data_IF_588083943168
#
_entry.id   IF_588083943168
#
_cell.length_a   1.000
_cell.length_b   1.000
_cell.length_c   1.000
_cell.angle_alpha   90.00
_cell.angle_beta   90.00
_cell.angle_gamma   90.00
#
_symmetry.space_group_name_H-M   'P 1'
#
loop_
_entity.id
_entity.type
_entity.pdbx_description
1 polymer ?
#
# COMPACT_ATOMS: atom_id res chain seq x y z
N UNK A 1 -28.09 41.26 -8.40
CA UNK A 1 -26.07 41.05 -8.13
C UNK A 1 -25.36 40.89 -6.64
N UNK A 2 -25.87 41.91 -5.81
CA UNK A 2 -25.47 41.25 -4.08
C UNK A 2 -25.78 39.94 -3.69
N UNK A 3 -26.77 38.97 -4.16
CA UNK A 3 -26.72 37.61 -3.81
C UNK A 3 -25.99 36.74 -3.86
N UNK A 4 -25.52 36.87 -5.47
CA UNK A 4 -24.48 36.04 -5.96
C UNK A 4 -22.71 36.39 -5.84
N UNK A 5 -22.78 37.46 -5.36
CA UNK A 5 -21.17 38.28 -4.39
C UNK A 5 -21.32 37.73 -3.22
N UNK A 6 -22.48 37.57 -2.19
CA UNK A 6 -22.70 37.13 -0.87
C UNK A 6 -22.39 35.85 -1.02
N UNK A 7 -22.74 34.98 -2.09
CA UNK A 7 -22.51 33.73 -1.97
C UNK A 7 -21.20 33.13 -2.54
N UNK A 8 -20.61 33.94 -3.47
CA UNK A 8 -19.13 33.79 -3.81
C UNK A 8 -18.35 34.15 -2.99
N UNK A 9 -18.53 35.30 -1.48
CA UNK A 9 -17.69 35.59 -0.55
C UNK A 9 -17.35 34.37 0.04
N UNK A 10 -19.09 34.10 0.48
CA UNK A 10 -19.49 32.75 1.47
C UNK A 10 -18.10 31.85 1.29
N UNK A 11 -18.41 30.89 -0.11
CA UNK A 11 -17.39 30.03 -0.69
C UNK A 11 -16.47 30.51 -0.32
N UNK A 12 -15.35 31.58 -0.88
CA UNK A 12 -14.16 31.64 -0.86
C UNK A 12 -13.90 31.50 0.81
N UNK A 13 -14.57 32.09 1.67
CA UNK A 13 -14.12 32.36 3.05
C UNK A 13 -14.25 30.76 3.78
N UNK A 14 -14.76 29.89 3.26
CA UNK A 14 -15.49 28.26 3.35
C UNK A 14 -13.89 27.80 3.07
N UNK A 15 -13.65 28.12 1.43
CA UNK A 15 -12.89 27.61 0.85
C UNK A 15 -11.13 27.93 1.44
N UNK A 16 -11.20 28.92 1.58
CA UNK A 16 -10.14 29.76 2.59
C UNK A 16 -9.90 29.09 4.30
N UNK A 17 -11.04 28.39 5.29
CA UNK A 17 -10.71 28.01 6.20
C UNK A 17 -10.68 26.69 6.15
N UNK A 18 -10.85 25.51 5.06
CA UNK A 18 -10.78 24.51 4.42
C UNK A 18 -8.99 24.20 4.39
N UNK A 19 -8.74 25.23 3.61
CA UNK A 19 -7.16 25.18 3.06
C UNK A 19 -6.40 25.63 4.48
N UNK A 20 -6.72 26.93 5.18
CA UNK A 20 -5.84 26.98 6.96
C UNK A 20 -6.14 25.71 7.73
N UNK A 21 -7.21 25.03 8.01
CA UNK A 21 -7.26 24.01 8.72
C UNK A 21 -6.68 23.10 8.43
N UNK A 22 -6.39 22.25 7.28
CA UNK A 22 -5.57 21.47 6.32
C UNK A 22 -4.34 21.72 6.45
N UNK A 23 -3.58 23.17 6.33
CA UNK A 23 -2.45 23.63 6.73
C UNK A 23 -2.01 23.64 8.44
N UNK A 24 -2.97 23.64 8.60
CA UNK A 24 -2.63 23.44 10.51
C UNK A 24 -2.86 21.90 10.68
N UNK A 25 -3.39 21.35 10.07
CA UNK A 25 -3.30 19.98 10.15
C UNK A 25 -2.11 19.22 9.82
N UNK A 26 -1.99 19.70 8.84
CA UNK A 26 -0.22 19.36 8.15
C UNK A 26 0.68 19.65 8.84
N UNK A 27 0.45 21.12 10.00
CA UNK A 27 1.86 21.41 10.63
C UNK A 27 1.55 20.66 11.62
N UNK A 28 0.38 20.40 12.60
CA UNK A 28 0.20 19.43 13.49
C UNK A 28 1.27 17.93 13.69
N UNK A 29 0.89 17.34 12.06
CA UNK A 29 1.10 15.98 11.99
C UNK A 29 2.64 16.58 11.86
N UNK A 30 3.41 16.87 11.76
CA UNK A 30 4.91 17.20 11.58
C UNK A 30 5.53 17.32 12.58
N UNK A 31 4.36 18.11 14.00
CA UNK A 31 4.91 18.89 14.54
C UNK A 31 5.40 17.65 15.48
N UNK A 32 7.41 17.52 16.27
CA UNK A 32 7.53 16.74 16.51
C UNK A 32 7.27 16.59 18.37
N UNK A 33 6.70 17.51 19.01
CA UNK A 33 5.83 17.00 20.25
C UNK A 33 4.46 16.02 19.98
N UNK A 34 4.28 15.46 19.11
CA UNK A 34 3.59 14.32 18.60
C UNK A 34 4.27 12.86 18.30
N UNK A 35 5.24 13.18 18.10
CA UNK A 35 6.63 11.57 17.69
C UNK A 35 5.61 10.95 18.94
N UNK A 36 6.16 11.28 20.23
CA UNK A 36 5.84 10.15 21.28
C UNK A 36 4.22 9.27 21.18
N UNK A 37 3.30 10.36 20.11
CA UNK A 37 2.19 9.54 20.60
C UNK A 37 2.32 8.13 19.17
N UNK A 38 2.84 8.83 17.96
CA UNK A 38 2.94 7.70 16.78
C UNK A 38 3.71 6.74 17.50
N UNK A 39 5.28 6.80 18.11
CA UNK A 39 6.13 6.16 18.61
C UNK A 39 5.05 5.29 19.57
N UNK A 40 4.48 5.50 20.27
CA UNK A 40 3.49 4.63 21.31
C UNK A 40 2.24 3.85 20.49
N UNK A 41 2.27 4.59 19.64
CA UNK A 41 1.37 3.47 18.46
C UNK A 41 2.08 2.57 17.73
N UNK A 42 2.91 2.67 16.93
CA UNK A 42 4.13 1.93 16.67
C UNK A 42 4.50 0.33 17.93
N UNK A 43 5.03 1.15 18.87
CA UNK A 43 5.17 0.32 20.08
C UNK A 43 4.12 -1.32 20.54
N UNK A 44 2.70 -0.35 20.64
CA UNK A 44 1.66 -1.05 20.82
C UNK A 44 1.28 -2.00 19.78
N UNK A 45 1.90 -1.82 18.48
CA UNK A 45 1.62 -2.99 17.64
C UNK A 45 2.68 -4.18 17.84
N UNK A 46 4.34 -3.70 17.83
CA UNK A 46 5.40 -4.07 18.41
C UNK A 46 5.13 -5.30 19.60
N UNK A 47 4.59 -4.67 20.81
CA UNK A 47 4.00 -5.70 22.23
C UNK A 47 2.84 -6.61 21.55
N UNK A 48 2.25 -6.37 20.66
CA UNK A 48 0.45 -6.87 20.67
C UNK A 48 1.32 -8.14 19.79
N UNK A 49 2.18 -7.48 18.56
CA UNK A 49 2.61 -8.96 18.30
C UNK A 49 3.47 -10.21 18.73
N UNK A 50 4.45 -9.00 19.58
CA UNK A 50 5.36 -10.18 20.49
C UNK A 50 4.37 -10.89 21.38
N UNK A 51 3.38 -11.05 21.85
CA UNK A 51 2.20 -11.12 22.39
C UNK A 51 1.83 -12.43 22.39
N UNK A 52 1.49 -12.59 20.64
CA UNK A 52 0.80 -13.26 20.06
C UNK A 52 2.05 -14.54 19.68
N UNK A 53 3.43 -14.06 19.76
CA UNK A 53 4.28 -14.83 19.24
C UNK A 53 4.73 -15.49 20.43
N UNK A 54 4.49 -14.98 21.08
CA UNK A 54 5.05 -15.78 22.64
C UNK A 54 4.05 -17.13 22.64
N UNK A 55 2.54 -17.18 22.45
CA UNK A 55 1.95 -18.38 21.98
C UNK A 55 1.92 -19.14 20.81
N UNK A 56 2.35 -18.67 19.89
CA UNK A 56 2.62 -19.15 18.45
C UNK A 56 3.86 -19.45 18.41
N UNK A 57 5.07 -19.40 18.71
CA UNK A 57 6.30 -19.62 18.01
C UNK A 57 6.91 -21.43 18.87
N UNK A 58 5.99 -22.21 18.30
CA UNK A 58 6.66 -23.53 19.09
C UNK A 58 7.73 -23.87 17.69
N UNK A 59 8.27 -24.99 18.48
CA UNK A 59 8.98 -25.54 17.54
C UNK A 59 8.73 -26.62 16.54
N UNK A 60 7.49 -26.94 16.89
CA UNK A 60 6.11 -27.95 15.73
C UNK A 60 6.06 -27.06 14.84
N UNK A 61 5.55 -25.65 15.22
CA UNK A 61 5.77 -24.65 14.53
C UNK A 61 5.97 -24.00 13.16
N UNK A 62 7.39 -24.11 13.91
CA UNK A 62 8.57 -23.30 13.34
C UNK A 62 9.09 -24.83 12.20
N UNK A 63 8.83 -25.76 12.40
CA UNK A 63 9.37 -27.03 11.90
C UNK A 63 8.53 -27.27 10.91
N UNK A 64 6.90 -27.66 10.94
CA UNK A 64 5.71 -27.22 10.02
C UNK A 64 5.87 -26.05 9.00
N UNK A 65 6.36 -24.92 9.37
CA UNK A 65 6.65 -23.72 8.10
C UNK A 65 7.62 -23.93 7.48
N UNK A 66 9.32 -24.35 7.92
CA UNK A 66 9.84 -24.54 7.47
C UNK A 66 10.18 -25.41 6.04
N UNK A 67 9.40 -26.50 7.04
CA UNK A 67 9.02 -27.85 5.61
C UNK A 67 8.13 -27.41 4.54
N UNK A 68 7.52 -26.58 4.77
CA UNK A 68 6.25 -26.37 4.09
C UNK A 68 7.35 -24.83 2.89
N UNK A 69 8.05 -24.49 3.28
CA UNK A 69 8.51 -22.90 2.57
C UNK A 69 9.83 -24.03 1.62
N UNK A 70 10.12 -24.88 2.49
CA UNK A 70 11.83 -25.70 1.10
C UNK A 70 10.31 -26.01 0.53
N UNK A 71 9.44 -26.73 0.86
CA UNK A 71 8.35 -27.49 -0.72
C UNK A 71 8.47 -26.98 -1.55
N UNK A 72 8.44 -25.11 -1.61
CA UNK A 72 7.51 -24.48 -2.38
C UNK A 72 8.63 -24.21 -4.00
N UNK A 73 8.14 -24.32 -5.25
CA UNK A 73 9.13 -24.05 -6.11
C UNK A 73 8.36 -22.96 -7.10
N UNK A 74 9.47 -21.88 -7.08
CA UNK A 74 10.19 -21.48 -6.43
C UNK A 74 10.09 -21.35 -5.50
N UNK A 75 11.33 -21.87 -4.31
CA UNK A 75 11.48 -21.54 -2.89
C UNK A 75 11.38 -20.12 -2.38
N UNK A 76 10.68 -19.33 -1.93
CA UNK A 76 10.92 -18.35 -1.12
C UNK A 76 11.99 -18.00 0.14
N UNK A 77 12.89 -17.52 -0.07
CA UNK A 77 14.38 -17.50 0.47
C UNK A 77 14.19 -16.54 1.85
N UNK A 78 13.23 -14.97 0.94
CA UNK A 78 12.77 -14.40 1.99
C UNK A 78 12.32 -14.50 3.42
N UNK A 79 11.33 -15.73 3.03
CA UNK A 79 10.17 -16.32 4.03
C UNK A 79 10.71 -17.45 4.76
N UNK A 80 11.78 -17.81 4.30
CA UNK A 80 12.79 -18.81 4.51
C UNK A 80 13.80 -17.86 5.81
N UNK A 81 14.52 -17.21 5.33
CA UNK A 81 15.36 -16.80 6.48
C UNK A 81 14.62 -15.86 7.54
N UNK A 82 13.46 -15.17 7.25
CA UNK A 82 12.45 -14.52 8.46
C UNK A 82 12.01 -15.67 9.27
N UNK A 83 11.75 -16.88 9.20
CA UNK A 83 11.36 -18.22 9.71
C UNK A 83 12.90 -18.55 10.65
N UNK A 84 13.57 -18.58 10.08
CA UNK A 84 14.69 -19.10 10.58
C UNK A 84 15.48 -18.30 11.35
N UNK A 85 15.11 -16.63 11.44
CA UNK A 85 15.36 -15.46 12.23
C UNK A 85 14.37 -15.31 13.48
N UNK A 86 13.54 -15.86 13.05
CA UNK A 86 12.36 -16.45 14.66
C UNK A 86 12.87 -17.11 15.27
N UNK A 87 13.49 -18.73 15.06
CA UNK A 87 13.48 -19.41 15.61
C UNK A 87 15.08 -19.24 16.06
N UNK A 88 15.86 -18.45 15.49
CA UNK A 88 17.05 -17.59 16.65
C UNK A 88 16.90 -16.79 17.27
N UNK A 89 16.29 -15.89 17.28
CA UNK A 89 15.18 -14.79 17.88
C UNK A 89 15.10 -15.53 19.83
N UNK A 90 14.15 -16.65 19.31
CA UNK A 90 13.46 -17.32 20.36
C UNK A 90 14.13 -19.04 20.81
N UNK A 91 15.21 -18.88 20.35
CA UNK A 91 16.30 -20.20 20.51
C UNK A 91 15.21 -21.43 20.57
N UNK A 92 14.77 -21.90 19.49
CA UNK A 92 13.98 -22.62 19.07
C UNK A 92 14.68 -23.48 18.32
N UNK A 93 14.50 -24.72 18.24
CA UNK A 93 15.69 -25.30 17.15
C UNK A 93 14.61 -25.97 16.30
N UNK A 94 15.49 -26.00 14.88
CA UNK A 94 15.37 -26.36 13.50
C UNK A 94 16.34 -27.04 13.18
N UNK A 95 15.60 -27.95 11.78
CA UNK A 95 16.74 -28.25 10.87
C UNK A 95 17.56 -27.48 10.13
N UNK A 96 18.60 -27.23 10.79
CA UNK A 96 19.50 -26.36 10.24
C UNK A 96 20.17 -27.06 8.80
N UNK A 97 20.79 -28.19 8.83
CA UNK A 97 21.30 -28.81 7.62
C UNK A 97 20.26 -28.89 6.65
N UNK A 98 18.87 -29.04 6.92
CA UNK A 98 17.53 -29.23 5.78
C UNK A 98 17.66 -27.79 4.86
N UNK A 99 17.83 -27.01 5.60
CA UNK A 99 17.91 -25.23 5.27
C UNK A 99 18.97 -25.06 4.78
N UNK A 100 20.48 -25.58 5.12
CA UNK A 100 21.42 -25.35 4.29
C UNK A 100 22.21 -26.46 3.15
N UNK A 101 21.22 -27.44 3.19
CA UNK A 101 21.78 -28.29 1.94
C UNK A 101 20.38 -27.53 0.90
N UNK A 102 19.48 -27.42 1.09
CA UNK A 102 18.57 -26.80 0.37
C UNK A 102 19.09 -25.11 -0.21
N UNK A 103 20.33 -24.19 0.74
CA UNK A 103 20.43 -23.02 -0.05
C UNK A 103 21.79 -23.37 -0.65
N UNK A 104 21.96 -24.68 -0.65
CA UNK A 104 23.68 -24.92 -1.56
C UNK A 104 23.09 -25.24 -2.93
N UNK A 105 22.03 -26.61 -2.85
CA UNK A 105 21.54 -26.38 -4.16
C UNK A 105 20.87 -25.75 -4.88
N UNK A 106 20.13 -24.58 -4.42
CA UNK A 106 19.78 -23.50 -5.12
C UNK A 106 20.82 -21.91 -4.76
N UNK A 107 21.39 -22.04 -4.24
CA UNK A 107 22.55 -20.52 -4.68
C UNK A 107 24.02 -21.47 -5.21
N UNK A 108 24.06 -22.49 -5.55
CA UNK A 108 25.52 -22.90 -6.38
C UNK A 108 25.69 -22.54 -7.51
N UNK A 109 26.88 -22.31 -7.97
CA UNK A 109 27.04 -21.49 -9.38
C UNK A 109 26.28 -21.82 -10.38
N UNK A 110 26.32 -22.79 -10.71
CA UNK A 110 25.82 -23.59 -11.92
C UNK A 110 23.46 -23.00 -11.37
N UNK A 111 23.43 -23.62 -10.40
CA UNK A 111 22.10 -23.25 -10.52
C UNK A 111 21.15 -22.12 -10.37
N UNK A 112 22.33 -20.66 -10.05
CA UNK A 112 22.58 -19.43 -10.11
C UNK A 112 22.53 -18.87 -11.75
N UNK A 113 23.54 -19.07 -12.41
CA UNK A 113 23.40 -18.59 -13.80
C UNK A 113 22.22 -19.86 -14.33
N UNK A 114 21.80 -20.53 -14.32
CA UNK A 114 20.65 -21.23 -14.72
C UNK A 114 18.81 -20.10 -14.20
N UNK A 115 19.27 -20.28 -13.05
CA UNK A 115 17.74 -19.58 -12.36
C UNK A 115 17.80 -18.04 -12.63
N UNK A 116 19.20 -17.37 -13.07
CA UNK A 116 19.18 -16.09 -13.23
C UNK A 116 18.77 -16.35 -14.70
N UNK A 117 18.59 -16.68 -15.98
CA UNK A 117 18.45 -16.79 -17.14
C UNK A 117 17.31 -17.18 -17.30
N UNK A 118 16.67 -18.20 -16.81
CA UNK A 118 15.47 -18.38 -16.42
C UNK A 118 13.92 -17.21 -16.12
N UNK A 119 14.61 -16.55 -14.74
CA UNK A 119 14.44 -15.76 -14.28
C UNK A 119 14.45 -14.35 -15.06
N UNK A 120 15.31 -14.13 -16.17
CA UNK A 120 15.50 -12.77 -16.92
C UNK A 120 14.54 -13.19 -18.10
N UNK A 121 14.20 -14.44 -18.53
CA UNK A 121 13.27 -15.10 -19.72
C UNK A 121 11.97 -14.77 -19.42
N UNK A 122 11.47 -15.60 -17.96
CA UNK A 122 10.32 -15.58 -17.33
C UNK A 122 10.22 -15.18 -16.18
N UNK A 123 10.00 -13.78 -15.65
CA UNK A 123 9.71 -13.24 -14.13
C UNK A 123 8.58 -14.58 -13.27
N UNK A 124 8.12 -14.91 -14.21
CA UNK A 124 7.31 -16.01 -12.88
C UNK A 124 8.41 -17.00 -12.49
N UNK A 125 9.41 -17.27 -12.84
CA UNK A 125 10.60 -18.17 -12.16
C UNK A 125 11.72 -17.52 -11.62
N UNK A 126 11.44 -16.37 -11.21
CA UNK A 126 12.10 -15.99 -10.33
C UNK A 126 11.81 -16.43 -8.93
N UNK A 127 12.64 -16.35 -8.01
CA UNK A 127 13.48 -16.27 -6.92
C UNK A 127 13.16 -15.12 -5.89
N UNK A 128 12.16 -15.06 -4.85
CA UNK A 128 12.41 -13.81 -3.87
C UNK A 128 13.67 -14.00 -3.12
N UNK A 129 14.64 -13.56 -4.00
CA UNK A 129 16.09 -13.42 -3.32
C UNK A 129 16.96 -12.64 -3.57
N UNK A 130 18.26 -12.18 -3.69
CA UNK A 130 19.21 -11.18 -4.51
C UNK A 130 19.05 -11.51 -5.77
N UNK A 131 18.81 -12.86 -6.36
CA UNK A 131 18.94 -12.75 -7.81
C UNK A 131 17.47 -12.39 -8.62
N UNK A 132 16.55 -11.45 -7.38
CA UNK A 132 15.73 -10.13 -8.18
C UNK A 132 16.45 -9.41 -9.03
N UNK A 133 17.62 -9.10 -8.70
CA UNK A 133 18.85 -7.93 -9.30
C UNK A 133 19.00 -8.41 -10.43
N UNK A 134 19.20 -10.15 -11.56
CA UNK A 134 18.40 -10.62 -12.34
C UNK A 134 17.57 -10.22 -13.61
N UNK A 135 16.34 -9.24 -12.95
CA UNK A 135 15.84 -8.18 -13.46
C UNK A 135 15.86 -7.01 -13.15
N UNK A 136 16.77 -6.40 -13.14
CA UNK A 136 16.98 -5.24 -12.59
C UNK A 136 16.59 -3.93 -13.61
N UNK A 137 17.04 -4.11 -14.99
CA UNK A 137 15.87 -3.18 -15.67
C UNK A 137 14.84 -3.36 -15.87
N UNK A 138 14.14 -3.75 -15.72
CA UNK A 138 12.60 -3.85 -15.01
C UNK A 138 12.16 -3.44 -14.11
N UNK A 139 13.31 -3.18 -13.10
CA UNK A 139 12.84 -2.59 -11.48
C UNK A 139 13.02 -1.22 -11.13
N UNK A 140 13.65 -0.98 -12.26
CA UNK A 140 13.61 0.44 -12.65
C UNK A 140 12.50 1.58 -13.42
N UNK A 141 12.15 2.38 -12.73
CA UNK A 141 10.95 3.19 -13.19
C UNK A 141 10.80 3.43 -14.22
N UNK A 142 11.37 3.38 -15.43
CA UNK A 142 11.36 2.98 -17.26
C UNK A 142 10.21 2.42 -17.51
N UNK A 143 9.76 1.41 -16.68
CA UNK A 143 8.46 0.01 -16.90
C UNK A 143 7.07 1.11 -17.54
N UNK A 144 6.76 1.67 -16.43
CA UNK A 144 5.15 2.12 -16.81
C UNK A 144 5.07 3.17 -18.69
N UNK A 145 6.26 3.61 -18.77
CA UNK A 145 6.16 4.36 -19.66
C UNK A 145 6.50 3.37 -20.97
N UNK A 146 7.73 2.29 -20.96
CA UNK A 146 7.51 1.19 -22.07
C UNK A 146 6.32 0.81 -22.29
N UNK A 147 6.24 0.14 -21.10
CA UNK A 147 4.87 -0.88 -20.86
C UNK A 147 3.39 -0.14 -21.85
N UNK A 148 3.18 1.67 -21.65
CA UNK A 148 2.59 1.92 -22.21
C UNK A 148 3.06 2.19 -23.67
N UNK A 149 3.72 2.45 -23.88
CA UNK A 149 4.43 2.50 -25.37
C UNK A 149 4.39 1.14 -25.75
N UNK A 150 4.53 -0.01 -25.40
CA UNK A 150 4.44 -1.17 -26.01
C UNK A 150 2.83 -1.67 -25.74
N UNK A 151 1.73 -1.16 -25.20
CA UNK A 151 0.38 -1.30 -25.17
C UNK A 151 -0.02 -0.48 -26.40
N UNK A 152 0.58 1.00 -26.17
CA UNK A 152 0.25 1.86 -27.45
C UNK A 152 0.49 0.72 -28.54
N UNK A 153 1.51 0.37 -28.87
CA UNK A 153 2.00 -0.17 -30.12
C UNK A 153 1.17 -1.42 -30.48
N UNK A 154 0.99 -2.14 -29.59
CA UNK A 154 -0.13 -3.59 -29.95
C UNK A 154 -1.67 -2.93 -30.37
N UNK A 155 -2.04 -2.17 -29.44
CA UNK A 155 -2.93 -1.42 -29.74
C UNK A 155 -2.76 -0.24 -31.51
N UNK A 156 -2.05 0.09 -31.87
CA UNK A 156 -1.78 0.57 -33.10
C UNK A 156 -1.89 -0.45 -33.94
N UNK A 157 -0.92 -1.62 -33.69
CA UNK A 157 -1.15 -2.84 -34.63
C UNK A 157 -2.20 -3.83 -34.58
N UNK A 158 -3.08 -3.14 -33.93
CA UNK A 158 -4.48 -4.38 -34.02
C UNK A 158 -4.29 -5.28 -33.16
N UNK A 159 -2.97 -5.14 -32.58
CA UNK A 159 -3.02 -6.79 -31.65
C UNK A 159 -3.52 -6.82 -30.34
N UNK A 160 -3.69 -8.04 -29.57
CA UNK A 160 -4.42 -7.83 -27.90
C UNK A 160 -3.64 -7.10 -27.28
N UNK A 161 -4.24 -6.51 -26.17
CA UNK A 161 -3.58 -5.23 -25.43
C UNK A 161 -4.00 -5.85 -23.68
N UNK A 162 -3.29 -6.34 -23.35
CA UNK A 162 -3.51 -6.39 -21.51
C UNK A 162 -3.83 -5.19 -20.77
N UNK A 163 -5.02 -5.66 -20.58
CA UNK A 163 -5.88 -4.17 -19.94
C UNK A 163 -5.48 -4.35 -18.14
N UNK A 164 -5.02 -4.98 -17.98
CA UNK A 164 -4.68 -4.88 -16.35
C UNK A 164 -3.10 -4.53 -16.42
N UNK A 165 -1.98 -4.36 -17.51
CA UNK A 165 -1.04 -3.23 -17.18
C UNK A 165 -1.11 -2.08 -17.90
N UNK A 166 -2.05 -1.75 -18.61
CA UNK A 166 -3.21 -0.27 -19.23
C UNK A 166 -3.31 0.10 -17.49
N UNK A 167 -4.37 -0.49 -16.69
CA UNK A 167 -5.23 0.19 -15.62
C UNK A 167 -4.24 0.61 -14.41
N UNK A 168 -2.46 -0.41 -14.48
CA UNK A 168 -1.62 -0.31 -13.51
C UNK A 168 -1.24 1.17 -13.72
N UNK A 169 -0.90 0.90 -15.20
CA UNK A 169 -0.24 2.33 -15.98
C UNK A 169 -1.32 3.66 -15.35
N UNK A 170 -2.14 3.07 -15.38
CA UNK A 170 -3.13 4.65 -15.48
C UNK A 170 -3.30 4.68 -14.27
N UNK A 171 -3.41 3.92 -13.31
CA UNK A 171 -2.82 4.23 -11.51
C UNK A 171 -1.46 4.72 -11.01
N UNK A 172 -0.51 4.58 -11.80
CA UNK A 172 0.18 5.05 -11.84
C UNK A 172 0.79 6.41 -12.18
N UNK A 173 0.02 6.49 -13.50
CA UNK A 173 0.09 8.02 -14.10
C UNK A 173 -1.10 8.67 -13.80
N UNK A 174 -2.33 8.41 -13.13
CA UNK A 174 -3.40 9.37 -12.51
C UNK A 174 -2.43 9.95 -11.43
N UNK A 175 -1.85 9.19 -10.91
CA UNK A 175 -0.97 10.09 -9.64
C UNK A 175 0.36 10.95 -10.39
N UNK A 176 0.78 10.99 -11.16
CA UNK A 176 1.15 11.66 -12.02
C UNK A 176 0.86 13.01 -12.47
N UNK A 177 -0.80 12.83 -12.42
CA UNK A 177 -1.92 13.91 -13.36
C UNK A 177 -1.95 14.78 -12.09
N UNK A 178 -2.15 14.46 -11.08
CA UNK A 178 -3.27 15.05 -9.86
C UNK A 178 -2.13 15.60 -9.53
N UNK A 179 -0.53 15.80 -9.69
CA UNK A 179 0.47 16.50 -9.23
C UNK A 179 0.40 18.16 -9.18
N UNK A 180 0.26 17.75 -10.87
CA UNK A 180 -0.10 19.17 -11.41
C UNK A 180 -1.17 20.08 -11.19
N UNK A 181 -2.01 19.61 -10.24
CA UNK A 181 -3.38 20.45 -9.66
C UNK A 181 -3.36 20.53 -7.60
N UNK A 182 -2.19 19.54 -7.30
CA UNK A 182 -2.56 19.60 -6.22
C UNK A 182 -0.81 19.84 -5.32
N UNK A 183 0.28 20.25 -6.08
CA UNK A 183 1.48 20.79 -5.31
C UNK A 183 1.96 19.61 -4.05
N UNK A 184 1.63 18.40 -4.30
CA UNK A 184 2.40 17.52 -3.30
C UNK A 184 1.89 15.56 -3.90
N UNK A 185 3.18 14.90 -3.25
CA UNK A 185 3.03 13.36 -2.42
C UNK A 185 2.99 12.93 -3.45
N UNK A 186 3.35 12.28 -5.15
CA UNK A 186 3.15 11.66 -6.36
C UNK A 186 4.09 10.92 -6.55
N UNK A 187 5.45 11.33 -5.96
CA UNK A 187 6.42 10.40 -6.19
C UNK A 187 6.54 8.79 -5.63
N UNK A 188 5.35 8.90 -4.71
CA UNK A 188 5.52 7.63 -4.05
C UNK A 188 4.30 6.54 -4.55
N UNK A 189 2.96 6.86 -5.23
CA UNK A 189 2.53 5.46 -5.84
C UNK A 189 3.32 4.74 -7.09
N UNK A 190 4.46 5.23 -7.56
CA UNK A 190 5.03 4.82 -8.53
C UNK A 190 5.83 3.42 -7.93
N UNK A 191 6.25 3.22 -7.29
CA UNK A 191 6.93 2.16 -6.45
C UNK A 191 5.70 1.06 -6.10
N UNK A 192 4.83 1.66 -5.22
CA UNK A 192 3.98 0.61 -5.27
C UNK A 192 3.05 -0.35 -6.31
N UNK A 193 2.82 0.80 -7.27
CA UNK A 193 2.61 0.27 -8.61
C UNK A 193 3.41 -1.06 -9.27
N UNK A 194 4.55 -0.67 -9.22
CA UNK A 194 5.79 -1.27 -9.56
C UNK A 194 5.48 -2.88 -8.89
N UNK A 195 5.44 -2.58 -7.60
CA UNK A 195 5.59 -4.08 -6.66
C UNK A 195 4.43 -4.89 -6.95
N UNK A 196 3.55 -4.15 -7.34
CA UNK A 196 2.08 -5.10 -7.37
C UNK A 196 2.06 -5.54 -9.21
N UNK A 197 2.96 -5.38 -10.10
CA UNK A 197 3.09 -5.31 -11.18
C UNK A 197 4.23 -6.79 -10.98
N UNK A 198 5.38 -6.32 -10.39
CA UNK A 198 6.46 -7.65 -10.23
C UNK A 198 5.81 -8.45 -9.43
N UNK A 199 4.78 -8.57 -8.63
CA UNK A 199 3.97 -9.34 -7.96
C UNK A 199 3.31 -10.08 -8.47
N UNK A 200 2.49 -9.35 -9.44
CA UNK A 200 1.38 -10.20 -11.00
C UNK A 200 2.58 -11.17 -11.70
N UNK A 201 3.24 -10.97 -12.28
CA UNK A 201 4.27 -11.24 -13.40
C UNK A 201 4.86 -12.65 -12.23
N UNK A 202 5.59 -12.74 -11.30
CA UNK A 202 5.88 -13.58 -10.38
C UNK A 202 4.43 -14.64 -9.63
N UNK A 203 3.66 -14.51 -9.81
CA UNK A 203 2.16 -14.81 -9.52
C UNK A 203 2.16 -15.26 -7.93
N UNK A 204 2.62 -13.99 -7.07
CA UNK A 204 2.61 -14.06 -5.73
C UNK A 204 1.29 -13.24 -5.47
N UNK A 205 0.57 -12.91 -6.12
CA UNK A 205 -0.68 -11.99 -5.85
C UNK A 205 -1.41 -13.13 -5.20
N UNK A 206 -2.28 -12.81 -4.10
CA UNK A 206 -3.37 -14.00 -3.87
C UNK A 206 -4.74 -13.61 -4.75
N UNK A 207 -5.86 -14.74 -4.75
CA UNK A 207 -6.53 -14.62 -5.44
C UNK A 207 -7.71 -13.98 -5.56
N UNK A 208 -7.77 -13.50 -4.54
CA UNK A 208 -8.64 -12.08 -4.39
C UNK A 208 -8.09 -10.52 -4.63
N UNK A 209 -6.99 -10.57 -4.76
CA UNK A 209 -6.22 -9.55 -5.09
C UNK A 209 -6.22 -9.19 -6.99
N UNK A 210 -5.92 -10.55 -7.42
CA UNK A 210 -5.91 -11.10 -8.48
C UNK A 210 -7.14 -10.36 -9.06
N UNK A 211 -8.09 -10.78 -8.50
CA UNK A 211 -9.80 -10.61 -9.25
C UNK A 211 -10.12 -9.51 -9.24
N UNK A 212 -9.84 -8.43 -7.71
CA UNK A 212 -9.78 -6.75 -7.43
C UNK A 212 -8.85 -6.31 -8.92
N UNK A 213 -7.48 -6.68 -9.07
CA UNK A 213 -7.06 -5.97 -10.28
C UNK A 213 -7.58 -6.25 -11.87
N UNK A 214 -8.05 -7.42 -12.23
CA UNK A 214 -9.12 -7.94 -13.42
C UNK A 214 -9.96 -7.17 -13.40
N UNK A 215 -11.09 -7.07 -12.62
CA UNK A 215 -12.18 -6.26 -12.45
C UNK A 215 -11.90 -4.99 -12.28
N UNK A 216 -10.97 -3.72 -11.65
CA UNK A 216 -10.46 -2.72 -12.01
C UNK A 216 -9.52 -2.56 -13.13
N UNK A 217 -9.43 -3.38 -13.95
CA UNK A 217 -8.81 -3.56 -15.46
C UNK A 217 -10.27 -3.26 -16.59
N UNK A 218 -10.71 -3.91 -16.09
CA UNK A 218 -12.11 -4.01 -17.20
C UNK A 218 -13.28 -3.16 -16.86
N UNK A 219 -13.95 -2.78 -15.24
CA UNK A 219 -14.85 -2.06 -15.25
C UNK A 219 -13.78 -0.33 -15.31
N UNK A 220 -12.47 0.05 -14.59
CA UNK A 220 -12.00 1.17 -14.33
C UNK A 220 -11.43 1.73 -15.30
N UNK A 221 -11.96 1.42 -16.55
CA UNK A 221 -11.36 2.19 -17.96
C UNK A 221 -12.57 2.41 -18.45
N UNK A 222 -13.06 3.37 -19.31
CA UNK A 222 -13.84 3.22 -20.61
C UNK A 222 -12.91 3.24 -21.90
N UNK A 223 -12.98 1.91 -22.10
CA UNK A 223 -12.52 1.43 -23.04
C UNK A 223 -13.04 1.27 -24.48
N UNK A 224 -14.39 2.10 -24.60
CA UNK A 224 -14.71 2.71 -25.48
C UNK A 224 -14.38 4.50 -26.37
N UNK A 225 -14.10 4.90 -25.03
CA UNK A 225 -13.73 6.58 -24.27
C UNK A 225 -12.51 6.52 -24.91
N UNK A 226 -11.53 5.65 -24.18
CA UNK A 226 -10.22 4.98 -24.92
C UNK A 226 -9.87 4.75 -26.26
N UNK A 227 -10.93 4.47 -26.68
CA UNK A 227 -10.54 3.79 -28.34
C UNK A 227 -10.75 4.99 -29.19
N UNK A 228 -11.67 5.93 -28.61
CA UNK A 228 -12.25 7.27 -29.75
C UNK A 228 -11.62 8.15 -29.62
N UNK A 229 -11.18 8.51 -28.00
CA UNK A 229 -10.16 9.74 -27.57
C UNK A 229 -8.72 9.27 -27.72
N UNK A 230 -8.15 8.17 -27.43
CA UNK A 230 -6.45 8.26 -27.18
C UNK A 230 -6.16 8.65 -25.77
N UNK A 231 -7.19 9.32 -25.11
CA UNK A 231 -7.00 10.19 -23.61
C UNK A 231 -7.38 9.27 -22.77
N UNK A 232 -6.42 8.41 -22.26
CA UNK A 232 -6.67 8.13 -21.11
C UNK A 232 -6.72 8.22 -19.56
N UNK A 233 -6.82 9.88 -19.25
CA UNK A 233 -7.08 10.65 -18.42
C UNK A 233 -8.99 10.63 -18.70
N UNK A 234 -9.43 11.03 -19.87
CA UNK A 234 -10.90 10.76 -20.03
C UNK A 234 -11.66 9.69 -19.59
N UNK A 235 -10.83 8.28 -20.48
CA UNK A 235 -10.87 6.75 -20.12
C UNK A 235 -11.26 6.83 -18.49
N UNK A 236 -10.72 6.80 -17.22
CA UNK A 236 -10.46 6.66 -15.78
C UNK A 236 -12.08 6.87 -15.50
N UNK A 237 -12.18 5.44 -14.73
CA UNK A 237 -13.56 5.96 -13.96
C UNK A 237 -12.97 5.89 -12.19
N UNK A 238 -12.88 6.77 -11.63
CA UNK A 238 -12.09 7.03 -10.63
C UNK A 238 -12.87 6.11 -9.19
N UNK A 239 -13.95 6.26 -9.42
CA UNK A 239 -14.89 5.45 -8.34
C UNK A 239 -14.61 3.92 -8.21
N UNK A 240 -14.27 3.62 -9.53
CA UNK A 240 -13.70 1.62 -9.77
C UNK A 240 -12.77 1.51 -9.64
N UNK A 241 -11.81 2.51 -9.75
CA UNK A 241 -10.28 2.23 -9.22
C UNK A 241 -9.96 2.63 -8.15
N UNK A 242 -11.14 3.15 -7.15
CA UNK A 242 -10.82 3.00 -5.78
C UNK A 242 -9.99 2.37 -5.00
N UNK A 243 -10.34 1.11 -4.75
CA UNK A 243 -9.76 0.10 -3.95
C UNK A 243 -8.34 -0.34 -4.34
N UNK A 244 -8.10 -0.45 -5.74
CA UNK A 244 -6.83 -1.00 -6.27
C UNK A 244 -6.02 0.19 -5.80
N UNK A 245 -6.38 1.46 -6.28
CA UNK A 245 -5.45 3.03 -5.85
C UNK A 245 -5.20 3.43 -4.12
N UNK A 246 -5.89 2.48 -3.19
CA UNK A 246 -5.57 2.37 -2.35
C UNK A 246 -4.87 1.25 -1.27
N UNK A 247 -5.06 0.28 -2.01
CA UNK A 247 -4.21 -0.77 -2.03
C UNK A 247 -2.76 -0.34 -2.58
N UNK A 248 -2.69 -0.08 -4.03
CA UNK A 248 -1.34 0.36 -4.54
C UNK A 248 -0.71 1.55 -3.62
N UNK A 249 -1.52 2.39 -2.74
CA UNK A 249 -0.80 3.44 -2.12
C UNK A 249 0.22 2.70 -0.57
N UNK A 250 -1.18 2.15 -0.01
CA UNK A 250 -0.43 0.69 0.82
C UNK A 250 0.75 0.35 0.76
N UNK A 251 0.69 -0.21 -0.06
CA UNK A 251 1.84 -0.89 -0.64
C UNK A 251 3.30 -0.36 -0.82
N UNK A 252 2.93 1.17 -1.65
CA UNK A 252 3.81 2.23 -1.25
C UNK A 252 4.55 2.04 0.08
N UNK A 253 3.69 2.73 1.03
CA UNK A 253 4.07 2.53 2.43
C UNK A 253 4.39 1.46 2.73
N UNK A 254 4.52 0.42 2.57
CA UNK A 254 5.08 -0.90 2.77
C UNK A 254 6.71 -0.79 2.55
N UNK A 255 6.84 -0.52 0.55
CA UNK A 255 8.58 0.20 0.51
C UNK A 255 8.96 1.20 1.05
N UNK A 256 8.52 1.90 1.83
CA UNK A 256 9.10 2.88 2.14
C UNK A 256 9.54 2.36 4.15
N UNK A 257 9.08 1.19 3.81
CA UNK A 257 8.89 0.61 5.52
C UNK A 257 10.24 -0.70 5.56
N UNK A 258 10.19 -1.54 4.26
CA UNK A 258 10.69 -2.53 3.89
C UNK A 258 11.48 -2.65 2.79
N UNK A 259 12.53 -3.16 2.70
CA UNK A 259 13.31 -3.62 1.51
C UNK A 259 12.31 -4.35 0.30
N UNK A 260 12.20 -3.91 -0.80
CA UNK A 260 11.65 -4.60 -1.70
C UNK A 260 10.93 -6.09 -2.22
N UNK A 261 12.00 -6.95 -1.52
CA UNK A 261 12.27 -8.14 -1.85
C UNK A 261 11.00 -8.72 -0.37
N UNK A 262 11.52 -8.03 0.56
CA UNK A 262 10.49 -8.46 1.23
C UNK A 262 9.00 -7.83 1.59
N UNK A 263 8.60 -6.63 0.34
CA UNK A 263 8.04 -6.31 0.16
C UNK A 263 6.84 -7.48 -0.44
N UNK A 264 7.45 -7.43 -1.37
CA UNK A 264 6.52 -8.90 -2.57
C UNK A 264 6.57 -9.92 -1.72
N UNK A 265 7.15 -10.60 -0.86
CA UNK A 265 6.98 -11.63 -0.10
C UNK A 265 5.64 -11.48 0.70
N UNK A 266 5.04 -10.14 1.14
CA UNK A 266 4.22 -10.11 1.90
C UNK A 266 2.85 -10.08 0.83
N UNK A 267 2.92 -9.22 -0.28
CA UNK A 267 1.47 -8.80 -1.17
C UNK A 267 0.85 -10.45 -1.60
N UNK A 268 1.84 -11.47 -0.92
CA UNK A 268 0.76 -12.59 -1.35
C UNK A 268 -0.11 -13.29 -0.28
N UNK A 269 0.00 -12.28 1.10
CA UNK A 269 -1.06 -12.15 2.19
C UNK A 269 -2.24 -10.69 1.56
N UNK A 270 -1.80 -9.97 0.95
CA UNK A 270 -2.96 -8.82 1.02
C UNK A 270 -4.12 -9.25 -0.15
N UNK A 271 -5.48 -8.87 0.54
CA UNK A 271 -6.27 -9.95 0.00
C UNK A 271 -7.77 -8.05 -1.01
N UNK A 272 -6.95 -6.74 -0.30
CA UNK A 272 -7.62 -5.59 -0.32
C UNK A 272 -6.74 -4.43 0.23
N UNK A 273 -7.28 -3.59 0.35
CA UNK A 273 -7.11 -2.12 0.61
C UNK A 273 -6.46 -2.54 2.21
N UNK A 274 -7.89 -2.95 3.20
CA UNK A 274 -7.79 -3.23 4.55
C UNK A 274 -6.24 -3.71 4.71
N UNK A 275 -6.05 -5.39 4.22
CA UNK A 275 -4.97 -5.68 4.44
C UNK A 275 -3.48 -4.86 4.13
N UNK A 276 -3.68 -4.83 3.25
CA UNK A 276 -2.29 -3.40 2.40
C UNK A 276 -2.01 -2.72 3.71
N UNK A 277 -3.08 -2.04 4.15
CA UNK A 277 -2.84 -0.77 5.46
C UNK A 277 -2.52 -1.56 6.65
N UNK A 278 -2.87 -2.57 7.24
CA UNK A 278 -3.12 -3.36 8.40
C UNK A 278 -1.02 -3.87 8.37
N UNK A 279 -0.79 -4.89 7.13
CA UNK A 279 0.61 -4.66 6.81
C UNK A 279 1.45 -3.73 7.10
N UNK A 280 1.34 -2.77 6.25
CA UNK A 280 1.82 -1.46 6.14
C UNK A 280 2.36 -0.93 7.62
N UNK A 281 1.25 -0.69 8.44
CA UNK A 281 1.31 -0.43 10.14
C UNK A 281 2.37 -1.51 10.67
N UNK A 282 2.48 -2.83 10.72
CA UNK A 282 3.23 -3.50 10.79
C UNK A 282 4.03 -3.48 10.43
N UNK A 283 4.64 -3.32 9.66
CA UNK A 283 5.81 -3.05 8.90
C UNK A 283 6.25 -1.88 9.55
N UNK A 284 5.83 -0.68 9.56
CA UNK A 284 6.24 0.65 9.84
C UNK A 284 6.66 0.79 11.37
N UNK A 285 5.93 -0.64 12.01
CA UNK A 285 6.43 -0.82 13.68
C UNK A 285 7.69 -1.88 13.82
N UNK A 286 7.34 -2.68 13.01
CA UNK A 286 8.31 -4.27 13.37
C UNK A 286 9.87 -3.80 12.18
N UNK A 287 9.37 -3.46 11.37
CA UNK A 287 10.55 -3.35 10.51
C UNK A 287 10.99 -5.02 9.79
N UNK A 288 11.82 -5.09 9.22
CA UNK A 288 12.22 -6.48 8.48
C UNK A 288 11.48 -7.55 9.51
N UNK A 289 11.22 -7.35 10.73
CA UNK A 289 10.76 -8.62 11.59
C UNK A 289 9.12 -9.13 11.22
N UNK A 290 8.80 -8.40 9.93
CA UNK A 290 7.27 -8.31 9.68
C UNK A 290 6.94 -9.61 8.91
N UNK A 291 8.09 -9.93 8.15
CA UNK A 291 7.80 -11.26 7.26
C UNK A 291 7.62 -12.47 8.20
N UNK A 292 8.93 -12.64 9.19
CA UNK A 292 8.99 -13.48 10.00
C UNK A 292 7.74 -13.36 10.97
N UNK A 293 7.03 -12.83 11.74
CA UNK A 293 5.83 -12.89 12.34
C UNK A 293 4.67 -12.92 11.36
N UNK A 294 4.61 -12.51 10.25
CA UNK A 294 3.65 -13.22 9.33
C UNK A 294 3.45 -14.40 8.71
N UNK A 295 4.60 -15.04 8.70
CA UNK A 295 4.74 -16.28 8.01
C UNK A 295 4.49 -16.95 9.77
N UNK A 296 4.92 -17.00 10.74
CA UNK A 296 4.64 -17.56 11.83
C UNK A 296 3.41 -17.92 12.37
N UNK A 297 2.03 -16.39 12.81
CA UNK A 297 1.40 -16.30 13.35
C UNK A 297 0.50 -16.89 12.11
N UNK A 298 0.73 -16.39 10.83
CA UNK A 298 -0.37 -16.60 9.65
C UNK A 298 -1.19 -15.11 9.43
N UNK A 299 -1.73 -15.02 8.54
CA UNK A 299 -2.56 -14.27 8.66
C UNK A 299 -3.88 -13.03 9.04
N UNK A 300 -4.60 -14.23 9.33
CA UNK A 300 -5.64 -14.26 10.56
C UNK A 300 -5.37 -14.09 12.23
N UNK A 301 -4.43 -14.29 12.14
CA UNK A 301 -3.42 -13.59 13.66
C UNK A 301 -2.68 -12.54 13.47
N UNK A 302 -2.01 -12.73 12.59
CA UNK A 302 -1.36 -11.45 12.11
C UNK A 302 -2.05 -10.07 12.24
N UNK A 303 -3.03 -10.50 11.82
CA UNK A 303 -4.13 -8.84 10.76
C UNK A 303 -4.69 -8.55 12.35
N UNK A 304 -5.35 -9.56 13.02
CA UNK A 304 -6.01 -9.04 14.92
C UNK A 304 -4.95 -8.59 15.62
N UNK A 305 -3.81 -8.69 15.58
CA UNK A 305 -2.94 -8.41 16.30
C UNK A 305 -2.68 -6.51 16.24
N UNK A 306 -2.68 -6.64 14.66
CA UNK A 306 -2.39 -4.98 14.01
C UNK A 306 -3.82 -4.38 14.19
N UNK A 307 -5.11 -4.84 14.52
CA UNK A 307 -6.21 -4.54 14.19
C UNK A 307 -6.26 -3.61 15.57
N UNK A 308 -5.93 -3.75 16.70
CA UNK A 308 -5.99 -3.02 18.11
C UNK A 308 -5.87 -1.24 18.02
N UNK A 309 -5.04 -1.12 17.08
CA UNK A 309 -4.82 0.79 16.65
C UNK A 309 -5.60 1.28 15.66
N UNK A 310 -6.22 0.49 14.87
CA UNK A 310 -7.16 1.57 13.60
C UNK A 310 -8.35 2.11 14.73
N UNK A 311 -8.62 1.59 16.05
CA UNK A 311 -9.61 1.92 16.48
C UNK A 311 -9.37 3.50 17.95
N UNK A 312 -7.78 3.53 17.96
CA UNK A 312 -7.17 4.65 18.10
C UNK A 312 -6.86 5.86 17.25
N UNK A 313 -6.94 5.75 16.24
CA UNK A 313 -6.94 6.34 15.25
C UNK A 313 -8.09 7.14 14.98
N UNK A 314 -9.19 6.52 14.49
CA UNK A 314 -10.49 6.48 13.93
C UNK A 314 -10.84 7.30 15.21
N UNK A 315 -10.55 7.18 16.93
CA UNK A 315 -11.36 7.94 17.77
C UNK A 315 -10.10 9.07 18.25
N UNK A 316 -9.37 9.23 18.14
CA UNK A 316 -8.50 10.65 17.58
C UNK A 316 -9.27 11.29 16.70
N UNK A 317 -9.37 10.46 15.26
CA UNK A 317 -9.85 11.46 14.01
C UNK A 317 -11.03 12.03 14.60
N UNK A 318 -12.43 11.01 15.29
CA UNK A 318 -13.08 11.46 15.37
C UNK A 318 -13.46 12.15 16.44
N UNK A 319 -12.35 12.32 17.87
CA UNK A 319 -12.54 13.36 18.42
C UNK A 319 -12.49 15.06 18.07
N UNK A 320 -11.22 14.95 17.02
CA UNK A 320 -11.12 15.98 16.13
C UNK A 320 -12.19 16.77 15.24
N UNK A 321 -13.12 15.66 14.93
CA UNK A 321 -14.37 15.89 14.36
C UNK A 321 -15.36 16.54 15.31
N UNK A 322 -15.02 15.75 16.18
CA UNK A 322 -16.26 16.39 17.37
C UNK A 322 -15.75 17.44 17.82
N UNK A 323 -14.56 17.82 18.05
CA UNK A 323 -13.99 19.40 18.17
C UNK A 323 -14.51 20.40 17.03
N UNK A 324 -14.13 20.14 16.03
CA UNK A 324 -14.47 21.04 14.54
C UNK A 324 -15.79 21.28 14.68
N UNK A 325 -16.74 19.96 14.55
CA UNK A 325 -18.04 20.35 14.79
C UNK A 325 -18.93 21.29 15.71
N UNK A 326 -18.26 21.30 17.14
CA UNK A 326 -18.63 21.89 18.20
C UNK A 326 -17.89 23.41 17.76
N UNK A 327 -16.88 23.75 17.55
CA UNK A 327 -16.75 25.11 17.12
C UNK A 327 -17.81 25.73 15.99
N UNK A 328 -17.31 24.99 15.03
CA UNK A 328 -18.91 25.24 13.95
C UNK A 328 -20.25 25.49 14.57
N UNK A 329 -20.51 24.71 15.28
CA UNK A 329 -21.84 25.24 15.89
C UNK A 329 -21.55 26.37 16.70
N UNK A 330 -20.54 26.62 17.35
CA UNK A 330 -20.76 27.46 18.16
C UNK A 330 -20.61 29.04 17.19
N UNK A 331 -19.93 29.03 16.52
CA UNK A 331 -19.74 30.00 15.25
C UNK A 331 -21.27 30.45 14.53
N UNK A 332 -21.95 29.51 14.35
CA UNK A 332 -23.50 29.49 14.01
C UNK A 332 -24.17 30.17 14.35
N UNK A 333 -24.10 29.56 16.13
CA UNK A 333 -24.59 30.44 16.96
C UNK A 333 -24.86 31.66 16.95
N UNK A 334 -23.30 32.45 17.57
CA UNK A 334 -22.81 33.42 17.92
C UNK A 334 -23.13 34.62 15.96
N UNK A 335 -23.08 33.80 15.56
CA UNK A 335 -23.69 34.52 13.84
C UNK A 335 -25.26 34.68 13.95
N UNK A 336 -25.81 33.72 14.74
CA UNK A 336 -27.36 34.09 14.29
C UNK A 336 -28.02 35.09 15.38
N UNK A 337 -27.12 35.14 16.71
CA UNK A 337 -27.43 35.80 17.97
C UNK A 337 -27.02 37.36 17.05
N UNK A 338 -26.06 37.76 16.50
CA UNK A 338 -25.44 38.94 15.85
C UNK A 338 -26.38 39.67 14.47
N UNK A 339 -27.36 38.59 14.06
CA UNK A 339 -27.92 38.79 12.92
C UNK A 339 -29.01 39.08 13.78
N UNK A 340 -29.71 38.35 14.51
CA UNK A 340 -30.89 39.34 15.19
C UNK A 340 -31.00 40.05 15.78
N UNK A 341 -29.61 40.77 16.96
CA UNK A 341 -29.46 42.31 17.21
C UNK A 341 -29.08 43.06 16.05
N UNK A 342 -28.94 42.43 15.00
CA UNK A 342 -29.07 43.67 13.50
C UNK A 342 -30.08 44.24 13.63
N UNK A 343 -30.91 42.91 13.38
CA UNK A 343 -32.57 43.26 12.33
C UNK A 343 -33.18 43.70 13.72
N UNK A 344 -33.00 43.71 15.09
CA UNK A 344 -33.46 44.45 16.11
C UNK A 344 -33.69 45.95 15.79
N UNK A 345 -31.92 46.31 15.38
CA UNK A 345 -31.61 47.49 15.88
C UNK A 345 -32.56 48.44 14.25
N UNK A 346 -32.05 47.62 13.19
CA UNK A 346 -32.70 48.08 12.28
C UNK A 346 -34.48 48.03 11.96
N UNK A 347 -34.92 47.39 12.90
CA UNK A 347 -36.64 47.66 13.03
C UNK A 347 -37.05 48.69 14.05
N UNK A 348 -35.98 49.28 14.62
CA UNK A 348 -36.17 50.65 15.71
C UNK A 348 -36.40 51.87 15.01
#
# INVERSE_FOLDING_TARGET
MLRRAARAGLTALLALSLVLAAASMIRIARDPALRPFADRATAAIAAAMDREMAAAATPARIAERLTALLAEEPRNWVAIDAVTDVARERGLPYDMAAVEAARDADFSIAARASTCAACAWDIAQCRLSAELLCQAPMLTGIGDVKDLAREGMHYAAGEEVDPVTVALSAVGLGATALVLASGGTSLTLKAGAAAVKTARGMRLLSPPMTAMLQRAAREGLDWSALRRTGDLRRAVRPGTLGPLTETVREVNRLEGALPTVETLALLRHIDGPDDARRIANAAEALGPRTVGRMEVLGKARFLRATARLSNIAIGLAAGLWGIAAALMGMAAHLGHTAALRLLRRLAR
#
